data_IF_110062361087
#
_entry.id   IF_110062361087
#
_cell.length_a   1.000
_cell.length_b   1.000
_cell.length_c   1.000
_cell.angle_alpha   90.00
_cell.angle_beta   90.00
_cell.angle_gamma   90.00
#
_symmetry.space_group_name_H-M   'P 1'
#
loop_
_entity.id
_entity.type
_entity.pdbx_description
1 polymer ?
#
# COMPACT_ATOMS: atom_id res chain seq x y z
N UNK A 1 -2.47 -13.10 -29.78
CA UNK A 1 -1.90 -12.04 -28.80
C UNK A 1 -3.05 -11.56 -27.44
N UNK A 2 -3.02 -11.33 -26.59
CA UNK A 2 -3.67 -10.86 -25.45
C UNK A 2 -4.05 -9.63 -25.26
N UNK A 3 -4.77 -8.82 -25.35
CA UNK A 3 -5.61 -7.66 -25.82
C UNK A 3 -6.90 -7.25 -24.19
N UNK A 4 -5.84 -5.59 -24.23
CA UNK A 4 -6.92 -4.72 -23.02
C UNK A 4 -7.41 -4.20 -23.82
N UNK A 5 -8.88 -3.83 -23.87
CA UNK A 5 -9.87 -3.11 -24.62
C UNK A 5 -10.52 -2.69 -23.55
N UNK A 6 -11.65 -1.47 -24.15
CA UNK A 6 -12.63 -1.22 -23.37
C UNK A 6 -13.75 -1.24 -24.52
N UNK A 7 -15.16 -2.49 -23.58
CA UNK A 7 -16.36 -2.62 -24.10
C UNK A 7 -17.23 -2.55 -23.41
N UNK A 8 -18.19 -1.74 -24.36
CA UNK A 8 -19.46 -1.45 -23.71
C UNK A 8 -20.45 -2.58 -23.33
N UNK A 9 -21.20 -2.33 -22.14
CA UNK A 9 -21.55 -3.47 -21.21
C UNK A 9 -22.51 -4.40 -22.43
N UNK A 10 -22.90 -4.31 -23.48
CA UNK A 10 -23.72 -5.11 -24.39
C UNK A 10 -23.19 -5.87 -24.78
N UNK A 11 -21.83 -5.54 -24.96
CA UNK A 11 -20.87 -6.58 -25.61
C UNK A 11 -20.21 -7.27 -24.83
N UNK A 12 -20.67 -7.58 -23.56
CA UNK A 12 -19.83 -8.29 -22.67
C UNK A 12 -20.27 -9.77 -22.10
N UNK A 13 -20.16 -10.94 -22.50
CA UNK A 13 -20.87 -11.49 -22.13
C UNK A 13 -19.28 -13.25 -22.24
N UNK A 14 -19.44 -13.76 -21.18
CA UNK A 14 -18.68 -15.13 -20.78
C UNK A 14 -18.73 -15.91 -19.33
N UNK A 15 -18.59 -17.06 -18.96
CA UNK A 15 -18.68 -17.80 -17.93
C UNK A 15 -17.60 -16.77 -16.79
N UNK A 16 -18.23 -16.06 -16.04
CA UNK A 16 -17.40 -15.34 -14.43
C UNK A 16 -16.79 -16.93 -13.89
N UNK A 17 -16.02 -16.62 -12.88
CA UNK A 17 -15.48 -17.43 -12.12
C UNK A 17 -16.57 -17.91 -10.98
N UNK A 18 -16.75 -19.40 -10.63
CA UNK A 18 -17.54 -19.96 -9.82
C UNK A 18 -18.94 -19.60 -10.35
N UNK A 19 -19.29 -19.34 -11.23
CA UNK A 19 -20.54 -19.15 -12.25
C UNK A 19 -20.94 -20.65 -12.53
N UNK A 20 -22.43 -20.34 -12.68
CA UNK A 20 -22.73 -22.11 -13.18
C UNK A 20 -22.96 -21.85 -14.95
N UNK A 21 -23.11 -20.32 -15.29
CA UNK A 21 -23.57 -20.37 -16.88
C UNK A 21 -23.17 -18.99 -17.24
N UNK A 22 -22.64 -18.91 -18.53
CA UNK A 22 -22.26 -17.30 -19.10
C UNK A 22 -23.27 -16.19 -18.82
N UNK A 23 -22.74 -15.16 -18.46
CA UNK A 23 -23.50 -13.79 -17.96
C UNK A 23 -22.93 -12.96 -18.64
N UNK A 24 -23.94 -11.69 -18.94
CA UNK A 24 -23.63 -10.32 -19.56
C UNK A 24 -23.03 -9.85 -18.07
N UNK A 25 -22.47 -8.64 -18.51
CA UNK A 25 -22.04 -7.46 -17.55
C UNK A 25 -22.97 -6.85 -16.65
N UNK A 26 -24.40 -6.70 -17.24
CA UNK A 26 -25.45 -6.51 -16.20
C UNK A 26 -25.70 -7.81 -15.59
N UNK A 27 -26.11 -8.76 -15.69
CA UNK A 27 -26.32 -9.98 -14.84
C UNK A 27 -25.06 -10.44 -13.84
N UNK A 28 -23.79 -9.90 -14.48
CA UNK A 28 -22.94 -9.97 -13.39
C UNK A 28 -22.73 -8.90 -11.88
N UNK A 29 -23.10 -7.80 -12.79
CA UNK A 29 -22.96 -6.35 -11.91
C UNK A 29 -24.77 -6.70 -10.52
N UNK A 30 -25.84 -7.41 -11.25
CA UNK A 30 -26.43 -7.54 -10.52
C UNK A 30 -27.43 -8.61 -9.68
N UNK A 31 -26.20 -9.80 -10.20
CA UNK A 31 -26.92 -11.13 -9.31
C UNK A 31 -25.25 -11.70 -9.05
N UNK A 32 -24.14 -11.54 -9.55
CA UNK A 32 -23.08 -12.65 -9.47
C UNK A 32 -22.35 -12.15 -7.87
N UNK A 33 -22.24 -12.53 -7.27
CA UNK A 33 -21.67 -11.78 -5.29
C UNK A 33 -20.83 -10.94 -5.63
N UNK A 34 -19.42 -11.58 -6.51
CA UNK A 34 -18.22 -10.27 -6.41
C UNK A 34 -18.45 -9.07 -7.48
N UNK A 35 -19.53 -8.92 -8.21
CA UNK A 35 -20.11 -8.47 -9.13
C UNK A 35 -21.01 -7.22 -8.80
N UNK A 36 -21.68 -7.51 -7.58
CA UNK A 36 -22.54 -6.49 -6.43
C UNK A 36 -21.68 -6.03 -5.34
N UNK A 37 -20.64 -6.53 -4.93
CA UNK A 37 -19.58 -5.86 -4.14
C UNK A 37 -18.79 -4.74 -4.74
N UNK A 38 -18.27 -5.23 -6.17
CA UNK A 38 -17.80 -3.73 -6.88
C UNK A 38 -18.35 -3.56 -7.76
N UNK A 39 -19.88 -3.60 -7.65
CA UNK A 39 -20.59 -2.90 -8.74
C UNK A 39 -20.29 -1.34 -9.28
N UNK A 40 -19.98 -0.75 -7.79
CA UNK A 40 -19.81 0.75 -7.73
C UNK A 40 -18.54 1.74 -8.48
N UNK A 41 -17.36 0.58 -8.76
CA UNK A 41 -16.38 0.29 -9.55
C UNK A 41 -16.34 1.34 -10.97
N UNK A 42 -17.85 0.70 -11.64
CA UNK A 42 -17.86 0.76 -12.89
C UNK A 42 -19.05 1.82 -13.10
N UNK A 43 -20.19 1.55 -12.02
CA UNK A 43 -20.92 2.88 -12.12
C UNK A 43 -20.97 4.40 -12.79
N UNK A 44 -21.98 4.43 -14.20
CA UNK A 44 -21.50 5.66 -15.06
C UNK A 44 -20.77 5.24 -16.05
N UNK A 45 -19.70 4.15 -16.14
CA UNK A 45 -18.98 4.38 -17.20
C UNK A 45 -19.65 3.78 -18.27
N UNK A 46 -19.26 4.58 -19.64
CA UNK A 46 -19.91 3.81 -20.89
C UNK A 46 -19.08 2.43 -21.49
N UNK A 47 -17.57 2.06 -20.96
CA UNK A 47 -17.23 1.14 -21.57
C UNK A 47 -16.68 0.16 -20.23
N UNK A 48 -16.47 -1.22 -19.94
CA UNK A 48 -15.92 -1.40 -19.08
C UNK A 48 -14.39 -2.88 -19.54
N UNK A 49 -13.21 -2.47 -18.45
CA UNK A 49 -12.03 -2.49 -19.13
C UNK A 49 -12.16 -4.27 -19.28
N UNK A 50 -11.90 -5.03 -19.98
CA UNK A 50 -11.95 -6.68 -20.56
C UNK A 50 -10.37 -6.72 -20.83
N UNK A 51 -9.79 -8.00 -20.21
CA UNK A 51 -8.07 -8.34 -21.03
C UNK A 51 -9.65 -9.78 -22.07
N UNK A 52 -8.81 -9.98 -23.37
CA UNK A 52 -9.15 -11.50 -24.15
C UNK A 52 -8.05 -11.83 -24.90
N UNK A 53 -8.51 -13.23 -24.74
CA UNK A 53 -7.45 -13.92 -25.43
C UNK A 53 -7.02 -13.99 -26.68
N UNK A 54 -6.07 -14.47 -27.76
CA UNK A 54 -5.98 -14.41 -28.92
C UNK A 54 -6.95 -15.40 -30.00
N UNK A 55 -8.39 -15.64 -29.20
CA UNK A 55 -9.28 -16.06 -29.73
C UNK A 55 -10.54 -15.02 -29.28
N UNK A 56 -10.32 -14.18 -29.00
CA UNK A 56 -11.49 -13.03 -28.49
C UNK A 56 -12.29 -12.93 -27.25
N UNK A 57 -11.78 -14.29 -26.61
CA UNK A 57 -12.55 -14.43 -25.61
C UNK A 57 -12.37 -13.62 -24.29
N UNK A 58 -12.86 -13.45 -23.39
CA UNK A 58 -12.80 -12.85 -22.67
C UNK A 58 -12.45 -13.85 -21.06
N UNK A 59 -11.10 -12.98 -20.88
CA UNK A 59 -10.38 -13.32 -19.55
C UNK A 59 -10.56 -12.95 -18.45
N UNK A 60 -11.33 -11.43 -18.33
CA UNK A 60 -11.54 -10.78 -17.34
C UNK A 60 -12.19 -9.72 -17.49
N UNK A 61 -13.15 -8.97 -17.03
CA UNK A 61 -13.55 -7.54 -17.00
C UNK A 61 -13.89 -7.16 -15.63
N UNK A 62 -12.21 -6.38 -16.01
CA UNK A 62 -11.62 -5.57 -14.76
C UNK A 62 -12.17 -4.70 -14.25
N UNK A 63 -12.16 -4.03 -12.71
CA UNK A 63 -11.66 -4.81 -11.93
C UNK A 63 -12.44 -5.45 -11.02
N UNK A 64 -13.68 -5.71 -11.85
CA UNK A 64 -14.99 -7.01 -11.57
C UNK A 64 -14.50 -8.27 -10.72
N UNK A 65 -14.51 -8.92 -12.19
CA UNK A 65 -13.82 -10.22 -11.83
C UNK A 65 -13.56 -11.63 -13.14
N UNK A 66 -12.63 -12.34 -13.07
CA UNK A 66 -12.25 -13.07 -13.60
C UNK A 66 -12.81 -14.01 -14.59
N UNK A 67 -12.36 -14.82 -15.56
CA UNK A 67 -13.09 -15.90 -16.21
C UNK A 67 -13.26 -17.41 -15.35
N UNK A 68 -13.80 -18.43 -14.99
CA UNK A 68 -13.62 -19.41 -14.94
C UNK A 68 -12.87 -20.30 -15.74
N UNK A 69 -12.92 -19.96 -17.28
CA UNK A 69 -12.28 -21.11 -18.36
C UNK A 69 -10.91 -20.01 -18.49
N UNK A 70 -10.68 -19.21 -18.16
CA UNK A 70 -8.92 -18.69 -18.89
C UNK A 70 -8.73 -17.81 -17.32
N UNK A 71 -9.26 -17.64 -16.21
CA UNK A 71 -8.77 -16.81 -15.17
C UNK A 71 -8.61 -17.28 -14.31
N UNK A 72 -8.97 -18.68 -14.17
CA UNK A 72 -8.71 -20.03 -12.87
C UNK A 72 -7.44 -20.67 -12.71
N UNK A 73 -6.90 -19.95 -11.46
CA UNK A 73 -5.56 -20.93 -10.94
C UNK A 73 -6.58 -21.73 -10.03
N UNK A 74 -5.71 -22.99 -10.45
CA UNK A 74 -6.20 -24.28 -9.63
C UNK A 74 -4.63 -25.24 -9.34
N UNK A 75 -4.46 -26.58 -8.56
CA UNK A 75 -3.06 -27.51 -8.02
C UNK A 75 -2.72 -27.99 -9.39
N UNK A 76 -3.61 -28.00 -10.32
CA UNK A 76 -2.85 -27.95 -11.60
C UNK A 76 -2.27 -27.08 -12.38
N UNK A 77 -2.24 -26.31 -11.92
CA UNK A 77 -1.62 -24.84 -12.71
C UNK A 77 -0.22 -25.15 -12.71
N UNK A 78 0.63 -24.82 -13.96
CA UNK A 78 1.81 -24.87 -13.90
C UNK A 78 2.18 -23.14 -14.84
N UNK A 79 1.57 -22.94 -15.48
CA UNK A 79 2.01 -21.77 -15.92
C UNK A 79 0.96 -20.71 -15.88
N UNK A 80 1.21 -19.08 -15.21
CA UNK A 80 0.49 -18.61 -14.36
C UNK A 80 1.18 -17.12 -15.79
N UNK A 81 -0.36 -16.63 -16.86
CA UNK A 81 0.06 -14.95 -17.29
C UNK A 81 -0.64 -14.25 -16.14
N UNK A 82 0.36 -13.30 -15.41
CA UNK A 82 -0.03 -12.20 -14.75
C UNK A 82 -0.37 -11.05 -15.27
N UNK A 83 -0.94 -10.22 -14.99
CA UNK A 83 -1.82 -9.03 -15.41
C UNK A 83 -1.73 -8.03 -14.20
N UNK A 84 -1.51 -6.78 -14.34
CA UNK A 84 -1.72 -5.60 -13.07
C UNK A 84 -1.97 -4.27 -13.95
N UNK A 85 -3.16 -3.88 -13.78
CA UNK A 85 -3.95 -2.93 -14.62
C UNK A 85 -4.62 -2.00 -13.59
N UNK A 86 -4.59 -0.87 -13.84
CA UNK A 86 -4.70 0.33 -13.41
C UNK A 86 -4.63 2.03 -14.15
N UNK A 87 -4.58 2.68 -13.53
CA UNK A 87 -4.43 3.98 -14.05
C UNK A 87 -3.09 5.12 -13.20
N UNK A 88 -2.44 3.84 -12.48
CA UNK A 88 -1.06 4.52 -12.39
C UNK A 88 -0.06 3.73 -12.74
N UNK A 89 0.99 3.55 -13.80
CA UNK A 89 1.23 2.72 -14.75
C UNK A 89 2.87 2.60 -13.32
N UNK A 90 3.25 3.08 -12.93
CA UNK A 90 4.73 2.97 -11.82
C UNK A 90 3.79 1.81 -10.66
N UNK A 91 3.02 2.51 -10.01
CA UNK A 91 2.15 1.90 -9.21
C UNK A 91 1.92 0.42 -9.78
N UNK A 92 1.44 -0.15 -10.37
CA UNK A 92 0.81 -1.20 -10.94
C UNK A 92 2.22 -2.69 -11.69
N UNK A 93 3.25 -1.29 -12.25
CA UNK A 93 4.28 -1.99 -12.75
C UNK A 93 5.31 -2.74 -11.57
N UNK A 94 5.48 -1.77 -10.30
CA UNK A 94 5.80 -2.65 -8.72
C UNK A 94 4.76 -3.10 -8.25
N UNK A 95 3.55 -3.29 -8.31
CA UNK A 95 2.66 -4.43 -7.86
C UNK A 95 3.13 -5.57 -8.53
N UNK A 96 3.27 -5.42 -10.02
CA UNK A 96 3.66 -7.03 -10.80
C UNK A 96 4.81 -7.37 -10.34
N UNK A 97 5.47 -6.25 -10.48
CA UNK A 97 7.43 -6.79 -10.07
C UNK A 97 7.12 -7.64 -8.25
N UNK A 98 6.47 -7.12 -7.65
CA UNK A 98 6.23 -7.74 -6.29
C UNK A 98 5.63 -9.31 -6.46
N UNK A 99 4.57 -9.33 -7.17
CA UNK A 99 3.97 -10.86 -7.32
C UNK A 99 4.64 -11.84 -8.03
N UNK A 100 5.33 -11.19 -9.14
CA UNK A 100 5.96 -12.26 -10.00
C UNK A 100 7.43 -12.52 -9.28
N UNK A 101 7.92 -12.03 -8.78
CA UNK A 101 9.49 -12.20 -7.67
C UNK A 101 8.93 -12.73 -6.83
N UNK A 102 7.82 -12.39 -5.74
CA UNK A 102 7.03 -13.23 -4.96
C UNK A 102 6.90 -14.99 -5.42
N UNK A 103 6.54 -14.78 -7.08
CA UNK A 103 6.07 -16.18 -7.24
C UNK A 103 7.90 -17.37 -7.74
N UNK A 104 8.94 -16.21 -8.09
CA UNK A 104 10.09 -16.55 -8.32
C UNK A 104 11.00 -17.56 -7.19
N UNK A 105 10.62 -16.30 -6.00
CA UNK A 105 11.09 -17.46 -4.62
C UNK A 105 10.53 -18.33 -4.27
N UNK A 106 9.41 -18.86 -4.72
CA UNK A 106 8.79 -19.84 -4.73
C UNK A 106 9.01 -21.25 -5.68
N UNK A 107 10.38 -20.66 -6.38
CA UNK A 107 10.76 -21.44 -7.42
C UNK A 107 9.95 -21.11 -8.96
N UNK A 108 9.45 -20.23 -9.51
CA UNK A 108 8.65 -19.91 -10.47
C UNK A 108 9.93 -19.73 -11.31
N UNK A 109 9.60 -19.43 -12.78
CA UNK A 109 10.78 -18.56 -13.58
C UNK A 109 9.90 -17.44 -14.03
N UNK A 110 10.44 -16.34 -14.20
CA UNK A 110 9.96 -15.19 -14.52
C UNK A 110 9.78 -14.81 -16.03
N UNK A 111 8.83 -14.95 -17.55
CA UNK A 111 8.97 -14.69 -18.29
C UNK A 111 8.16 -13.32 -18.78
N UNK A 112 9.25 -12.42 -19.41
CA UNK A 112 8.60 -11.25 -19.86
C UNK A 112 7.96 -11.08 -20.94
N UNK A 113 6.85 -10.19 -21.16
CA UNK A 113 5.87 -9.93 -22.21
C UNK A 113 6.61 -8.60 -22.58
N UNK A 114 6.55 -8.45 -24.49
CA UNK A 114 5.93 -7.19 -24.95
C UNK A 114 4.58 -6.42 -24.94
N UNK A 115 4.69 -5.57 -24.30
CA UNK A 115 3.40 -4.51 -24.01
C UNK A 115 3.44 -3.74 -25.31
N UNK A 116 2.71 -3.52 -26.05
CA UNK A 116 2.21 -2.65 -26.95
C UNK A 116 1.55 -1.68 -26.49
N UNK A 117 1.18 -0.29 -26.87
CA UNK A 117 0.10 0.63 -26.10
C UNK A 117 0.18 1.19 -27.71
N UNK A 118 -1.23 1.14 -28.28
CA UNK A 118 -1.77 1.62 -29.04
C UNK A 118 -1.75 3.09 -28.79
N UNK A 119 -1.86 4.08 -27.94
CA UNK A 119 -2.63 5.17 -27.17
C UNK A 119 -1.09 5.37 -26.36
N UNK A 120 -1.20 6.75 -25.80
CA UNK A 120 -0.06 7.57 -24.84
C UNK A 120 0.89 7.15 -25.17
N UNK A 121 2.27 7.78 -24.18
CA UNK A 121 3.88 8.13 -24.15
C UNK A 121 4.42 6.82 -24.23
N UNK A 122 3.87 5.92 -23.95
CA UNK A 122 5.27 4.50 -23.58
C UNK A 122 5.01 3.75 -24.88
N UNK A 123 4.48 3.48 -25.94
CA UNK A 123 4.61 2.61 -26.98
C UNK A 123 4.95 1.53 -26.99
N UNK A 124 6.17 0.78 -27.19
CA UNK A 124 6.02 -0.59 -26.95
C UNK A 124 7.14 -0.57 -25.98
N UNK A 125 6.97 -1.39 -24.75
CA UNK A 125 7.75 -2.07 -23.59
C UNK A 125 7.98 -3.35 -23.13
N UNK A 126 8.93 -3.56 -22.38
CA UNK A 126 9.35 -5.56 -22.28
C UNK A 126 8.58 -5.34 -20.42
N UNK A 127 6.94 -5.76 -19.98
CA UNK A 127 7.17 -6.23 -18.49
C UNK A 127 7.33 -7.31 -18.27
N UNK A 128 7.46 -8.16 -17.04
CA UNK A 128 8.05 -6.94 -15.99
C UNK A 128 9.65 -6.49 -16.46
N UNK A 129 9.46 -4.99 -15.73
CA UNK A 129 11.28 -4.45 -15.61
C UNK A 129 11.37 -4.71 -13.93
N UNK A 130 12.27 -5.37 -14.07
CA UNK A 130 13.46 -6.02 -12.94
C UNK A 130 14.39 -5.59 -12.94
N UNK A 131 14.80 -3.68 -13.36
CA UNK A 131 15.79 -3.33 -13.34
C UNK A 131 16.20 -2.78 -12.38
N UNK A 132 17.26 -2.66 -11.01
CA UNK A 132 17.50 -2.01 -9.83
C UNK A 132 17.48 -0.48 -10.34
N UNK A 133 16.79 0.26 -9.33
CA UNK A 133 16.82 1.63 -9.05
C UNK A 133 18.94 1.69 -8.27
N UNK A 134 19.24 2.63 -9.11
CA UNK A 134 20.41 3.12 -8.64
C UNK A 134 20.21 4.13 -7.22
N UNK A 135 21.02 4.54 -6.37
CA UNK A 135 20.97 5.15 -5.74
C UNK A 135 22.41 5.51 -4.47
N UNK A 136 23.03 6.80 -4.98
CA UNK A 136 24.05 7.10 -4.40
C UNK A 136 24.11 7.17 -2.60
N UNK A 137 24.37 6.69 -1.85
CA UNK A 137 24.87 6.85 -0.83
C UNK A 137 25.47 8.03 0.57
N UNK A 138 24.97 8.35 1.07
CA UNK A 138 25.54 9.63 1.76
C UNK A 138 26.27 8.92 3.05
N UNK A 139 27.54 8.07 3.44
CA UNK A 139 27.63 7.51 4.60
C UNK A 139 27.47 8.31 5.77
N UNK A 140 28.27 9.64 5.71
CA UNK A 140 28.73 10.54 6.77
C UNK A 140 26.65 11.34 7.04
N UNK A 141 26.00 11.45 6.56
CA UNK A 141 24.47 11.44 6.64
C UNK A 141 24.17 10.43 7.47
N UNK A 142 24.25 9.19 6.65
CA UNK A 142 23.49 7.54 7.14
C UNK A 142 24.14 7.39 9.02
N UNK A 143 25.74 7.72 9.17
CA UNK A 143 26.39 7.54 10.14
C UNK A 143 25.71 8.46 11.44
N UNK A 144 25.24 9.81 10.77
CA UNK A 144 24.79 11.50 11.66
C UNK A 144 23.85 10.86 12.38
N UNK A 145 22.57 10.47 11.40
CA UNK A 145 21.36 10.05 11.73
C UNK A 145 21.31 9.03 12.71
N UNK A 146 22.15 7.87 12.62
CA UNK A 146 22.04 6.35 13.33
C UNK A 146 22.88 7.18 14.80
N UNK A 147 23.34 7.89 14.97
CA UNK A 147 24.86 7.93 15.91
C UNK A 147 26.02 7.12 15.78
N UNK A 148 25.90 6.42 14.64
CA UNK A 148 27.47 5.49 14.50
C UNK A 148 28.21 5.92 13.89
N UNK A 149 29.50 5.30 13.53
CA UNK A 149 30.57 5.70 13.31
C UNK A 149 30.75 4.12 11.56
N UNK A 150 30.14 3.76 11.10
CA UNK A 150 30.01 2.46 10.49
C UNK A 150 31.33 2.61 9.11
N UNK A 151 31.78 1.84 8.75
CA UNK A 151 32.64 1.99 7.43
C UNK A 151 31.38 1.49 6.38
N UNK A 152 32.07 2.12 5.15
CA UNK A 152 31.17 1.91 3.71
C UNK A 152 31.71 0.30 4.11
N UNK A 153 32.25 -0.70 4.29
CA UNK A 153 31.90 -1.89 3.56
C UNK A 153 31.05 -2.71 4.69
N UNK A 154 30.96 -1.81 6.53
CA UNK A 154 29.85 -2.41 7.22
C UNK A 154 28.76 -2.25 6.70
N UNK A 155 28.60 -1.09 6.43
CA UNK A 155 26.94 -0.26 5.70
C UNK A 155 26.60 -1.27 4.35
N UNK A 156 27.88 -1.63 3.56
CA UNK A 156 27.48 -2.63 2.27
C UNK A 156 26.78 -4.01 2.90
N UNK A 157 27.62 -4.25 4.15
CA UNK A 157 27.06 -5.90 4.33
C UNK A 157 25.53 -5.61 5.31
N UNK A 158 25.21 -4.74 5.87
CA UNK A 158 23.74 -4.58 6.60
C UNK A 158 22.49 -4.12 5.47
N UNK A 159 23.00 -3.35 5.11
CA UNK A 159 22.08 -3.20 3.25
C UNK A 159 21.90 -4.80 2.63
N UNK A 160 23.04 -5.52 2.73
CA UNK A 160 22.82 -6.59 2.12
C UNK A 160 21.96 -7.73 2.99
N UNK A 161 22.27 -7.42 3.88
CA UNK A 161 20.80 -8.35 5.35
C UNK A 161 19.22 -8.03 4.40
N UNK A 162 19.47 -6.70 4.33
CA UNK A 162 18.01 -6.22 3.89
C UNK A 162 17.74 -6.25 2.77
N UNK A 163 18.44 -7.36 1.66
CA UNK A 163 18.02 -7.29 0.29
C UNK A 163 18.48 -6.94 -0.90
N UNK A 164 19.26 -5.41 -0.42
CA UNK A 164 19.89 -4.93 -1.39
C UNK A 164 21.24 -5.56 -1.79
N UNK A 165 21.28 -4.96 -2.78
CA UNK A 165 22.76 -5.57 -3.75
C UNK A 165 23.65 -3.99 -3.48
N UNK A 166 25.00 -3.75 -3.79
CA UNK A 166 25.84 -2.72 -3.75
C UNK A 166 26.79 -3.21 -4.75
N UNK A 167 27.09 -1.85 -5.31
CA UNK A 167 27.98 -1.47 -6.89
C UNK A 167 29.06 -0.83 -5.79
N UNK A 168 30.49 -1.34 -5.57
CA UNK A 168 31.42 -1.22 -4.92
C UNK A 168 32.25 -0.36 -5.85
N UNK A 169 32.33 -0.24 -7.28
CA UNK A 169 32.84 0.68 -8.09
C UNK A 169 32.37 1.67 -8.23
N UNK A 170 31.07 2.17 -8.39
CA UNK A 170 30.08 2.85 -8.45
C UNK A 170 29.76 3.67 -7.15
N UNK A 171 29.81 3.05 -6.06
CA UNK A 171 29.61 3.71 -4.99
C UNK A 171 28.01 3.77 -4.45
N UNK A 172 27.33 2.86 -5.20
CA UNK A 172 25.80 3.20 -5.31
C UNK A 172 24.71 1.49 -4.75
N UNK A 173 23.87 1.81 -4.23
CA UNK A 173 23.11 1.02 -3.48
C UNK A 173 22.04 0.82 -4.90
N UNK A 174 22.22 -0.46 -4.74
CA UNK A 174 20.70 -1.45 -6.09
C UNK A 174 20.09 -1.74 -5.41
N UNK A 175 18.43 -0.87 -5.46
CA UNK A 175 17.46 -0.66 -4.78
C UNK A 175 16.53 -2.41 -5.54
N UNK A 176 16.39 -3.00 -5.34
CA UNK A 176 15.14 -4.00 -5.85
C UNK A 176 13.88 -3.61 -7.07
N UNK A 177 13.42 -4.01 -8.11
CA UNK A 177 12.91 -3.15 -8.65
C UNK A 177 11.39 -3.73 -7.82
N UNK A 178 11.21 -4.59 -6.63
CA UNK A 178 9.92 -4.79 -6.22
C UNK A 178 9.72 -4.07 -4.74
N UNK A 179 11.10 -3.15 -3.98
CA UNK A 179 11.19 -2.27 -3.05
C UNK A 179 10.63 -0.92 -3.30
N UNK A 180 9.19 -0.30 -3.47
CA UNK A 180 8.71 1.34 -3.63
C UNK A 180 8.99 1.53 -2.31
N UNK A 181 9.26 1.09 -1.38
CA UNK A 181 8.98 2.03 0.28
C UNK A 181 10.42 2.78 0.15
N UNK A 182 11.48 2.79 -0.55
CA UNK A 182 12.72 3.36 -0.14
C UNK A 182 12.84 4.86 -1.16
N UNK A 183 12.17 5.97 -0.65
CA UNK A 183 11.83 7.12 -1.40
C UNK A 183 12.87 8.75 -0.30
N UNK A 184 13.51 8.43 0.11
CA UNK A 184 14.91 8.66 0.82
C UNK A 184 15.74 8.30 1.60
N UNK A 185 17.20 9.28 1.62
CA UNK A 185 18.29 8.65 2.53
C UNK A 185 17.90 8.27 3.43
N UNK A 186 17.12 8.54 4.19
CA UNK A 186 17.02 8.15 5.72
C UNK A 186 15.99 6.48 5.55
N UNK A 187 15.63 5.89 4.98
CA UNK A 187 14.80 4.96 4.58
C UNK A 187 16.59 3.71 4.90
N UNK A 188 16.96 3.93 4.07
CA UNK A 188 18.39 3.30 3.90
C UNK A 188 19.20 3.09 5.14
N UNK A 189 19.04 4.71 5.94
CA UNK A 189 19.24 4.75 7.33
C UNK A 189 18.41 3.45 8.43
N UNK A 190 17.16 3.52 8.04
CA UNK A 190 16.06 2.33 9.10
C UNK A 190 16.75 1.27 9.00
N UNK A 191 16.67 0.49 7.57
CA UNK A 191 17.05 -0.60 6.77
C UNK A 191 18.68 -0.88 7.78
N UNK A 192 19.52 0.16 7.77
CA UNK A 192 20.43 -0.16 8.53
C UNK A 192 20.79 -0.33 9.65
N UNK A 193 19.56 0.35 10.49
CA UNK A 193 19.22 0.05 12.02
C UNK A 193 18.67 -1.39 12.50
N UNK A 194 17.66 -1.38 11.68
CA UNK A 194 17.03 -3.07 11.60
C UNK A 194 18.07 -4.17 11.60
N UNK A 195 19.14 -4.21 10.43
CA UNK A 195 20.07 -5.39 10.01
C UNK A 195 21.19 -5.12 10.88
N UNK A 196 21.43 -3.98 11.88
CA UNK A 196 22.32 -3.48 12.73
C UNK A 196 21.96 -4.06 14.18
N UNK A 197 20.42 -4.34 14.75
CA UNK A 197 19.77 -4.22 15.93
C UNK A 197 19.99 -3.21 16.39
N UNK A 198 18.47 -2.66 16.77
CA UNK A 198 18.39 -2.37 17.69
C UNK A 198 18.70 -2.01 19.19
N UNK A 199 19.31 -3.35 19.81
CA UNK A 199 19.87 -3.35 20.70
C UNK A 199 20.95 -3.41 21.28
N UNK A 200 21.91 -2.91 20.02
CA UNK A 200 23.11 -2.63 19.91
C UNK A 200 23.43 -1.04 19.92
N UNK A 201 22.60 -0.50 19.65
CA UNK A 201 22.54 1.05 19.99
C UNK A 201 22.86 1.62 21.55
N UNK A 202 23.73 2.40 21.86
CA UNK A 202 24.20 2.67 23.33
C UNK A 202 22.94 4.10 23.20
N UNK A 203 22.72 4.25 24.18
CA UNK A 203 21.40 5.24 24.69
C UNK A 203 22.17 6.36 24.94
N UNK A 204 21.78 7.45 24.45
CA UNK A 204 22.55 8.62 24.77
C UNK A 204 21.06 10.02 25.24
N UNK A 205 22.03 10.73 26.06
CA UNK A 205 20.88 12.01 26.33
C UNK A 205 21.33 13.30 25.62
N UNK A 206 20.47 13.60 24.82
CA UNK A 206 20.70 14.58 24.01
C UNK A 206 20.21 16.42 24.66
N UNK A 207 22.18 16.88 24.28
CA UNK A 207 22.59 18.02 24.67
C UNK A 207 21.78 19.23 24.87
N UNK A 208 19.92 18.65 24.84
CA UNK A 208 19.45 20.18 24.77
C UNK A 208 19.05 20.53 26.27
N UNK A 209 19.62 22.01 26.30
CA UNK A 209 19.31 23.18 27.40
C UNK A 209 17.78 23.67 27.47
N UNK A 210 17.27 23.28 27.43
CA UNK A 210 15.58 24.01 27.13
C UNK A 210 15.28 23.86 29.32
N UNK A 211 14.46 25.15 29.66
CA UNK A 211 13.64 25.23 30.68
C UNK A 211 12.40 25.07 30.26
N UNK A 212 11.80 23.58 30.69
CA UNK A 212 10.11 23.71 30.69
C UNK A 212 9.61 24.32 31.66
N UNK A 213 8.20 24.90 31.45
CA UNK A 213 7.49 25.65 32.39
C UNK A 213 6.32 24.78 32.30
N UNK A 214 5.48 24.80 33.51
CA UNK A 214 3.88 24.54 33.15
C UNK A 214 3.31 25.46 32.93
N UNK A 215 2.24 25.40 31.65
CA UNK A 215 1.13 26.65 31.64
C UNK A 215 0.20 27.03 32.63
N UNK A 216 -0.04 28.19 32.27
CA UNK A 216 -0.68 28.44 33.49
C UNK A 216 -2.29 28.53 33.32
N UNK A 217 -2.76 27.39 32.68
CA UNK A 217 -3.51 26.82 32.34
C UNK A 217 -3.81 25.80 32.87
N UNK A 218 -2.83 24.95 33.45
CA UNK A 218 -2.72 23.92 33.91
C UNK A 218 -2.58 23.92 35.20
N UNK A 219 -1.73 24.80 35.76
CA UNK A 219 -1.24 25.27 37.13
C UNK A 219 -2.84 25.44 37.86
N UNK A 220 -3.29 26.21 37.67
CA UNK A 220 -5.20 26.91 37.75
C UNK A 220 -5.85 25.78 37.52
N UNK A 221 -5.93 25.17 37.10
CA UNK A 221 -6.62 23.18 37.16
C UNK A 221 -6.31 22.31 37.88
N UNK A 222 -4.60 22.35 38.25
CA UNK A 222 -4.08 21.96 39.57
C UNK A 222 -5.05 22.42 41.14
N UNK A 223 -4.91 23.76 40.91
CA UNK A 223 -4.79 24.15 42.34
C UNK A 223 -6.57 24.15 42.66
N UNK A 224 -7.06 24.44 41.83
CA UNK A 224 -8.48 23.91 41.97
C UNK A 224 -9.17 22.54 41.87
N UNK A 225 -8.08 21.56 41.28
CA UNK A 225 -8.68 20.20 41.62
C UNK A 225 -8.63 19.89 43.31
N UNK A 226 -7.00 20.51 43.61
CA UNK A 226 -6.57 20.30 44.88
C UNK A 226 -7.69 20.60 45.81
N UNK A 227 -8.09 21.87 45.64
CA UNK A 227 -9.70 22.69 46.64
C UNK A 227 -10.42 21.73 46.31
N UNK A 228 -11.45 21.23 45.52
CA UNK A 228 -12.24 20.20 45.32
C UNK A 228 -11.97 19.33 46.41
N UNK A 229 -11.22 18.70 45.89
CA UNK A 229 -10.39 17.11 46.37
C UNK A 229 -10.77 17.37 48.11
N UNK A 230 -9.96 18.82 48.45
CA UNK A 230 -9.97 19.23 50.09
C UNK A 230 -11.63 19.43 50.58
N UNK A 231 -12.86 19.35 49.64
CA UNK A 231 -14.02 19.40 50.09
C UNK A 231 -14.74 18.50 50.07
N UNK A 232 -14.00 17.16 49.50
CA UNK A 232 -14.96 15.44 49.33
C UNK A 232 -15.33 15.41 48.39
N UNK A 233 -15.12 16.58 47.16
CA UNK A 233 -15.74 15.78 45.66
C UNK A 233 -13.82 15.00 45.44
N UNK A 234 -14.73 13.81 44.34
CA UNK A 234 -13.95 12.62 43.63
C UNK A 234 -13.92 13.13 42.20
N UNK A 235 -12.80 13.08 41.71
CA UNK A 235 -12.45 13.39 40.25
C UNK A 235 -13.38 12.73 39.55
N UNK A 236 -13.60 12.98 38.17
CA UNK A 236 -14.11 12.08 37.47
C UNK A 236 -13.92 12.63 36.01
N UNK A 237 -13.15 11.30 35.03
CA UNK A 237 -12.98 11.43 33.71
C UNK A 237 -14.13 10.67 33.19
N UNK A 238 -14.88 11.73 31.83
CA UNK A 238 -16.01 11.14 31.24
C UNK A 238 -15.67 10.93 29.71
N UNK A 239 -16.33 10.60 28.85
CA UNK A 239 -15.75 10.55 27.48
C UNK A 239 -16.23 11.71 26.71
N UNK A 240 -15.40 12.12 25.68
CA UNK A 240 -15.43 13.45 25.22
C UNK A 240 -16.47 13.42 24.09
N UNK A 241 -17.23 11.92 24.15
CA UNK A 241 -18.04 11.70 22.57
C UNK A 241 -19.52 11.47 23.84
N UNK A 242 -20.32 12.13 23.07
CA UNK A 242 -21.71 11.82 24.35
C UNK A 242 -22.86 11.59 22.43
N UNK A 243 -23.83 11.03 22.75
CA UNK A 243 -24.52 11.00 22.03
C UNK A 243 -25.77 12.13 21.89
N UNK A 244 -26.52 12.43 20.73
CA UNK A 244 -26.98 13.49 20.83
C UNK A 244 -28.81 13.54 21.39
N UNK A 245 -28.78 12.67 21.98
CA UNK A 245 -29.70 12.73 23.18
C UNK A 245 -29.50 13.31 24.46
N UNK A 246 -27.93 12.48 25.02
CA UNK A 246 -27.32 13.29 26.08
C UNK A 246 -26.91 14.67 25.86
N UNK A 247 -26.32 15.14 24.64
CA UNK A 247 -26.13 16.67 24.48
C UNK A 247 -28.07 17.12 24.43
N UNK A 248 -28.92 16.78 24.23
CA UNK A 248 -29.97 17.57 24.23
C UNK A 248 -30.19 17.49 25.79
N UNK A 249 -30.22 16.89 26.36
CA UNK A 249 -31.16 16.68 28.35
C UNK A 249 -29.77 17.49 28.76
N UNK A 250 -28.51 18.11 28.51
CA UNK A 250 -27.43 18.91 29.01
C UNK A 250 -27.90 20.26 28.72
N UNK A 251 -28.11 20.42 27.62
CA UNK A 251 -28.44 21.45 27.00
C UNK A 251 -27.44 22.12 25.97
N UNK A 252 -26.77 21.45 25.46
CA UNK A 252 -25.33 21.74 24.73
C UNK A 252 -25.74 22.16 23.42
N UNK A 253 -25.52 23.40 22.56
CA UNK A 253 -25.84 23.67 21.77
C UNK A 253 -24.71 23.97 20.78
N UNK A 254 -23.59 23.66 21.21
CA UNK A 254 -22.17 23.67 20.66
C UNK A 254 -21.48 22.90 20.91
N UNK A 255 -21.28 22.39 19.33
CA UNK A 255 -20.74 21.09 19.61
C UNK A 255 -20.50 20.76 17.65
N UNK A 256 -19.71 19.64 17.48
CA UNK A 256 -19.44 18.94 16.73
C UNK A 256 -19.57 17.97 16.06
N UNK A 257 -20.47 17.29 15.13
CA UNK A 257 -20.95 15.99 14.68
C UNK A 257 -19.70 15.42 14.03
N UNK A 258 -19.67 13.93 14.62
CA UNK A 258 -18.80 12.87 13.71
C UNK A 258 -19.48 12.38 12.80
N UNK A 259 -19.65 12.49 11.27
CA UNK A 259 -20.05 11.21 10.08
C UNK A 259 -19.97 9.81 10.57
N UNK A 260 -19.15 9.06 10.74
CA UNK A 260 -19.03 8.35 10.69
C UNK A 260 -18.85 7.59 12.52
N UNK A 261 -19.92 7.83 13.08
CA UNK A 261 -19.24 7.12 14.39
C UNK A 261 -19.48 5.98 14.93
N UNK A 262 -18.55 5.08 16.14
CA UNK A 262 -18.75 3.77 16.05
C UNK A 262 -19.53 3.34 16.72
N UNK A 263 -20.49 4.28 17.56
CA UNK A 263 -21.81 4.08 17.89
C UNK A 263 -22.65 5.34 18.11
N UNK A 264 -23.85 5.15 18.31
CA UNK A 264 -25.33 5.86 17.62
C UNK A 264 -24.81 7.13 18.84
#
# INVERSE_FOLDING_TARGET
>A
PIRFVGLAPDKIKFLPLEARREMTAKEILEDHPKGKEYAGLVKGLKHYACFLDGKDKIMSMTPIINSELTGKVSNGTKDVFVECSGFDYDIVSTCLNMIVTSLADMGGTIEACTLKYEHGTLGTITSPDLTPKEWKIDIAYINKVLGLNLSEKEMSKLLKKMGFAYDEKKHVVLVPAYRNDILHMVDFAEDIAIAYGYENFTPTIPTVATVGEESWSTKIKRKVREILVGHGLLEMKNYNLISAELQEILGINEFVTLKSCVSK
#
